data_IF_668202403767
#
_entry.id   IF_668202403767
#
_cell.length_a   1.000
_cell.length_b   1.000
_cell.length_c   1.000
_cell.angle_alpha   90.00
_cell.angle_beta   90.00
_cell.angle_gamma   90.00
#
_symmetry.space_group_name_H-M   'P 1'
#
loop_
_entity.id
_entity.type
_entity.pdbx_description
1 polymer ?
#
# COMPACT_ATOMS: atom_id res chain seq x y z
N UNK A 1 -6.95 0.33 3.97
CA UNK A 1 -6.64 -0.91 3.39
C UNK A 1 -5.27 -1.50 3.21
N UNK A 2 -4.75 -2.91 3.18
CA UNK A 2 -3.51 -3.39 3.66
C UNK A 2 -3.53 -4.33 2.51
N UNK A 3 -2.69 -4.30 1.31
CA UNK A 3 -2.07 -5.75 0.66
C UNK A 3 -0.71 -6.25 0.57
N UNK A 4 -0.62 -7.16 1.27
CA UNK A 4 0.47 -7.73 1.46
C UNK A 4 0.29 -9.58 1.47
N UNK A 5 1.02 -10.34 1.18
CA UNK A 5 1.13 -11.82 1.21
C UNK A 5 1.69 -12.75 2.20
N UNK A 6 1.70 -11.79 3.22
CA UNK A 6 2.92 -12.11 4.55
C UNK A 6 1.62 -12.06 5.96
N UNK A 7 0.96 -12.88 6.24
CA UNK A 7 0.25 -12.62 7.53
C UNK A 7 0.64 -11.96 8.11
N UNK A 8 1.93 -12.86 8.86
CA UNK A 8 3.35 -11.56 9.78
C UNK A 8 3.34 -10.03 9.19
N UNK A 9 3.29 -9.78 8.15
CA UNK A 9 3.11 -8.27 7.97
C UNK A 9 2.10 -7.52 7.99
N UNK A 10 1.21 -8.42 7.65
CA UNK A 10 -0.25 -7.34 7.58
C UNK A 10 -0.51 -7.34 9.17
N UNK A 11 -0.13 -8.53 9.92
CA UNK A 11 -0.15 -7.79 11.69
C UNK A 11 -0.07 -7.33 12.26
N UNK A 12 1.90 -7.04 11.60
CA UNK A 12 2.55 -6.05 12.18
C UNK A 12 1.72 -4.42 11.87
N UNK A 13 1.92 -4.44 10.25
CA UNK A 13 1.07 -2.79 10.36
C UNK A 13 -0.05 -2.81 10.84
N UNK A 14 -1.32 -3.53 11.29
CA UNK A 14 -2.82 -3.57 11.88
C UNK A 14 -2.08 -3.17 13.09
N UNK A 15 -0.95 -3.50 13.73
CA UNK A 15 -0.43 -2.90 14.93
C UNK A 15 -0.21 -1.60 14.99
N UNK A 16 0.86 -1.28 13.97
CA UNK A 16 0.82 0.13 13.82
C UNK A 16 -0.11 1.34 13.61
N UNK A 17 -0.94 0.67 12.45
CA UNK A 17 -2.35 1.72 12.11
C UNK A 17 -3.09 1.59 13.52
N UNK A 18 -3.10 0.59 14.24
CA UNK A 18 -4.21 1.00 16.01
C UNK A 18 -3.30 1.72 16.18
N UNK A 19 -2.19 2.01 16.84
CA UNK A 19 -1.27 2.92 17.09
C UNK A 19 -1.49 4.20 16.67
N UNK A 20 -1.81 4.57 15.55
CA UNK A 20 -2.19 6.01 15.06
C UNK A 20 -3.32 6.33 14.68
N UNK A 21 -4.23 5.16 15.43
CA UNK A 21 -5.94 5.65 15.43
C UNK A 21 -6.09 5.21 13.77
N UNK A 22 -6.13 4.71 13.22
CA UNK A 22 -6.55 4.37 11.94
C UNK A 22 -6.93 3.27 11.77
N UNK A 23 -8.45 2.77 10.76
CA UNK A 23 -9.32 1.53 10.69
C UNK A 23 -8.84 0.76 9.58
N UNK A 24 -8.28 -0.34 9.82
CA UNK A 24 -8.56 -1.18 8.94
C UNK A 24 -9.77 -1.94 8.01
N UNK A 25 -10.09 -1.32 6.94
CA UNK A 25 -11.36 -1.94 6.39
C UNK A 25 -11.19 -2.89 6.09
N UNK A 26 -9.99 -3.46 5.33
CA UNK A 26 -9.78 -4.59 4.56
C UNK A 26 -8.63 -4.92 4.56
N UNK A 27 -8.18 -6.13 4.15
CA UNK A 27 -6.91 -6.81 3.99
C UNK A 27 -6.97 -7.76 2.67
N UNK A 28 -5.92 -7.66 1.84
CA UNK A 28 -5.86 -8.12 0.48
C UNK A 28 -4.09 -9.25 0.65
N UNK A 29 -4.40 -10.47 -0.01
CA UNK A 29 -3.41 -11.42 -0.11
C UNK A 29 -2.54 -11.33 -1.38
N UNK A 30 -3.14 -10.96 -2.25
CA UNK A 30 -2.69 -11.37 -3.82
C UNK A 30 -3.12 -9.84 -4.62
N UNK A 31 -2.36 -9.65 -5.92
CA UNK A 31 -3.12 -8.38 -6.86
C UNK A 31 -4.61 -8.54 -6.89
N UNK A 32 -4.88 -9.79 -7.07
CA UNK A 32 -6.31 -9.65 -8.00
C UNK A 32 -6.96 -9.22 -6.85
N UNK A 33 -7.11 -9.74 -6.11
CA UNK A 33 -7.94 -9.54 -4.45
C UNK A 33 -8.07 -7.78 -4.21
N UNK A 34 -6.68 -7.48 -4.04
CA UNK A 34 -6.13 -6.05 -4.11
C UNK A 34 -7.07 -5.02 -4.64
N UNK A 35 -7.32 -5.47 -5.83
CA UNK A 35 -8.02 -4.55 -7.31
C UNK A 35 -9.32 -4.70 -6.87
N UNK A 36 -9.85 -5.67 -6.55
CA UNK A 36 -11.09 -6.45 -6.10
C UNK A 36 -11.86 -5.01 -4.79
N UNK A 37 -11.40 -5.64 -4.13
CA UNK A 37 -11.20 -5.11 -2.38
C UNK A 37 -11.05 -3.84 -2.61
N UNK A 38 -9.74 -2.88 -3.31
CA UNK A 38 -9.96 -1.39 -3.48
C UNK A 38 -11.26 -0.83 -3.87
N UNK A 39 -12.00 -1.22 -5.04
CA UNK A 39 -13.21 -0.48 -5.61
C UNK A 39 -13.90 -1.23 -4.59
N UNK A 40 -13.90 -1.81 -3.71
CA UNK A 40 -15.52 -2.32 -3.18
C UNK A 40 -15.68 -1.80 -1.89
N UNK A 41 -14.32 -1.60 -1.05
CA UNK A 41 -14.32 -0.70 0.02
C UNK A 41 -13.78 0.54 0.20
N UNK A 42 -13.83 0.90 -0.95
CA UNK A 42 -13.20 2.47 -0.99
C UNK A 42 -12.43 3.36 -0.26
N UNK A 43 -11.46 2.54 0.15
CA UNK A 43 -10.46 2.91 1.55
C UNK A 43 -9.66 4.57 1.39
N UNK A 44 -9.63 5.13 1.88
CA UNK A 44 -8.73 6.51 2.28
C UNK A 44 -7.50 6.50 2.10
N UNK A 45 -6.65 5.34 1.89
CA UNK A 45 -5.21 4.92 1.68
C UNK A 45 -5.31 2.97 1.77
N UNK A 46 -4.49 3.02 0.81
CA UNK A 46 -3.43 1.29 -0.01
C UNK A 46 -2.47 1.63 0.30
N UNK A 47 -1.86 0.85 1.57
CA UNK A 47 -0.59 0.33 1.97
C UNK A 47 -0.65 -1.00 1.22
N UNK A 48 0.77 -1.29 0.35
CA UNK A 48 0.39 -2.02 -0.96
C UNK A 48 2.54 -2.41 -1.01
N UNK A 49 2.31 -3.86 -0.90
CA UNK A 49 3.47 -4.52 -0.97
C UNK A 49 3.84 -4.60 -2.78
N UNK A 50 4.97 -4.49 -3.42
CA UNK A 50 5.49 -4.94 -4.67
C UNK A 50 5.20 -6.44 -5.15
N UNK A 51 6.04 -7.22 -4.48
CA UNK A 51 6.26 -8.84 -4.69
C UNK A 51 4.85 -9.42 -3.83
N UNK A 52 3.85 -9.07 -4.52
CA UNK A 52 2.30 -10.08 -4.23
C UNK A 52 2.33 -11.01 -5.67
N UNK A 53 1.76 -12.35 -5.31
CA UNK A 53 1.17 -13.47 -6.26
C UNK A 53 0.43 -13.34 -7.50
N UNK A 54 -0.33 -13.54 -7.93
CA UNK A 54 -1.18 -13.05 -9.22
C UNK A 54 -0.78 -11.34 -9.84
N UNK A 55 -1.00 -10.50 -9.49
CA UNK A 55 -0.87 -9.06 -9.86
C UNK A 55 0.55 -8.83 -9.24
N UNK A 56 1.26 -8.14 -9.62
CA UNK A 56 2.38 -7.70 -8.88
C UNK A 56 2.13 -6.08 -8.29
N UNK A 57 2.41 -5.11 -7.46
CA UNK A 57 2.57 -4.35 -6.78
C UNK A 57 2.32 -2.86 -7.99
N UNK A 58 3.17 -2.70 -8.87
CA UNK A 58 3.00 -2.13 -10.14
C UNK A 58 1.87 -1.87 -10.58
N UNK A 59 1.40 -3.35 -11.00
CA UNK A 59 0.64 -4.10 -12.21
C UNK A 59 -0.49 -3.26 -11.17
N UNK A 60 -0.89 -3.41 -10.06
CA UNK A 60 -2.28 -3.27 -8.97
C UNK A 60 -2.08 -1.87 -9.24
N UNK A 61 -0.98 -0.90 -8.43
CA UNK A 61 -1.03 0.36 -8.68
C UNK A 61 -1.59 1.00 -10.18
N UNK A 62 -1.45 0.57 -11.12
CA UNK A 62 -1.13 1.19 -12.33
C UNK A 62 -3.14 0.86 -12.42
N UNK A 63 -3.46 -0.38 -12.12
CA UNK A 63 -4.98 -0.46 -12.46
C UNK A 63 -5.71 0.01 -11.81
N UNK A 64 -5.24 0.54 -10.40
CA UNK A 64 -6.19 1.43 -9.43
C UNK A 64 -6.41 2.65 -9.97
N UNK A 65 -5.10 3.58 -10.01
CA UNK A 65 -4.42 4.56 -10.61
C UNK A 65 -5.40 5.31 -11.89
N UNK A 66 -5.40 4.14 -12.86
CA UNK A 66 -6.13 4.23 -14.33
C UNK A 66 -7.68 4.67 -13.76
N UNK A 67 -8.38 3.97 -12.97
CA UNK A 67 -9.86 3.65 -12.77
C UNK A 67 -10.00 5.02 -11.44
N UNK A 68 -8.88 5.41 -10.82
CA UNK A 68 -9.24 6.10 -9.99
C UNK A 68 -7.99 6.85 -9.44
N UNK A 69 -7.62 8.17 -10.12
CA UNK A 69 -6.42 9.15 -10.37
C UNK A 69 -6.06 9.54 -9.18
N UNK A 70 -7.14 9.70 -8.33
CA UNK A 70 -6.78 10.22 -7.07
C UNK A 70 -6.27 9.55 -5.85
N UNK A 71 -6.24 8.42 -6.02
CA UNK A 71 -6.00 7.00 -4.91
C UNK A 71 -4.82 7.39 -4.47
N UNK A 72 -4.67 7.27 -3.26
CA UNK A 72 -3.68 7.14 -2.50
C UNK A 72 -2.63 5.95 -1.64
N UNK A 73 -1.72 5.92 -2.05
CA UNK A 73 -1.02 4.76 -2.14
C UNK A 73 0.18 4.46 -1.82
N UNK A 74 0.67 3.99 -0.70
CA UNK A 74 2.27 3.97 -0.06
C UNK A 74 2.54 2.80 -0.46
N UNK A 75 3.76 2.48 -0.69
CA UNK A 75 3.89 1.23 -1.49
C UNK A 75 4.98 0.80 -0.06
N UNK A 76 4.99 -0.71 0.59
CA UNK A 76 5.35 -1.16 1.64
C UNK A 76 6.48 -2.27 1.32
N UNK A 77 7.38 -2.21 0.83
CA UNK A 77 8.61 -2.92 0.52
C UNK A 77 9.51 -3.61 0.46
N UNK A 78 10.31 -4.76 0.64
CA UNK A 78 11.63 -4.92 1.21
C UNK A 78 12.27 -5.04 -0.55
N UNK A 79 11.95 -4.61 -1.66
CA UNK A 79 12.63 -4.34 -3.00
C UNK A 79 13.98 -3.02 -2.72
N UNK A 80 14.89 -2.97 -3.53
CA UNK A 80 15.97 -1.90 -3.86
C UNK A 80 15.87 -1.89 -5.26
N UNK A 81 14.49 -2.39 -5.92
CA UNK A 81 14.72 -2.05 -7.11
C UNK A 81 14.44 -0.92 -7.73
N UNK A 82 15.07 0.36 -7.93
CA UNK A 82 14.97 1.45 -7.39
C UNK A 82 14.21 2.05 -8.82
N UNK A 83 14.58 1.56 -9.82
CA UNK A 83 13.49 1.57 -11.41
C UNK A 83 11.92 0.93 -11.28
N UNK A 84 11.40 0.12 -10.75
CA UNK A 84 10.19 -0.19 -10.47
C UNK A 84 9.49 0.95 -9.55
N UNK A 85 10.89 1.29 -8.29
CA UNK A 85 9.53 2.48 -7.33
C UNK A 85 9.73 3.56 -8.04
N UNK A 86 10.69 3.96 -8.70
CA UNK A 86 9.92 5.53 -9.76
C UNK A 86 9.22 4.82 -10.44
N UNK A 87 9.00 4.10 -11.28
CA UNK A 87 7.68 3.45 -12.07
C UNK A 87 6.31 3.92 -11.54
N UNK A 88 6.21 3.25 -10.29
CA UNK A 88 5.20 3.60 -9.75
C UNK A 88 4.99 4.92 -8.88
N UNK A 89 6.38 5.50 -8.57
CA UNK A 89 5.68 7.28 -8.51
C UNK A 89 5.34 8.05 -9.57
N UNK A 90 5.99 7.85 -10.32
CA UNK A 90 5.86 8.55 -12.15
C UNK A 90 4.28 7.79 -12.24
N UNK A 91 3.70 7.00 -12.03
CA UNK A 91 2.46 6.54 -12.15
C UNK A 91 1.40 7.07 -11.69
N UNK A 92 1.79 8.05 -10.29
CA UNK A 92 0.66 8.56 -9.42
C UNK A 92 0.87 7.81 -7.49
N UNK A 93 1.90 7.00 -7.48
CA UNK A 93 1.97 6.35 -6.63
C UNK A 93 2.50 7.52 -5.59
N UNK A 94 1.74 7.76 -4.17
CA UNK A 94 1.74 8.78 -3.26
C UNK A 94 3.52 8.45 -2.92
N UNK A 95 3.95 7.75 -2.36
CA UNK A 95 5.11 7.14 -1.30
C UNK A 95 5.57 5.92 -1.22
N UNK A 96 6.65 5.73 -0.80
CA UNK A 96 6.93 4.29 -0.31
C UNK A 96 7.70 4.28 0.69
N UNK A 97 7.70 3.06 1.42
CA UNK A 97 8.09 2.80 2.95
C UNK A 97 8.90 1.36 2.39
N UNK A 98 10.66 1.74 2.93
CA UNK A 98 11.28 0.22 2.85
C UNK A 98 11.23 -0.66 3.57
N UNK A 99 10.53 -2.18 3.91
CA UNK A 99 11.14 -2.81 5.11
C UNK A 99 12.64 -3.42 5.20
N UNK A 100 13.10 -3.45 6.28
CA UNK A 100 12.41 -3.36 7.44
C UNK A 100 11.65 -1.75 7.88
N UNK A 101 10.72 -1.86 8.69
CA UNK A 101 10.45 -0.33 8.70
C UNK A 101 9.94 -0.19 10.28
N UNK A 102 10.22 1.28 10.87
CA UNK A 102 9.56 0.65 12.09
C UNK A 102 8.25 1.93 11.86
N UNK A 103 7.43 2.04 12.78
CA UNK A 103 6.11 2.29 13.02
C UNK A 103 6.00 3.36 12.92
N UNK A 104 6.84 4.56 13.72
CA UNK A 104 7.34 6.06 13.52
C UNK A 104 7.33 6.26 12.20
N UNK A 105 8.34 5.33 11.37
CA UNK A 105 8.43 6.29 9.68
C UNK A 105 6.90 5.98 9.08
N UNK A 106 6.48 4.82 8.96
CA UNK A 106 5.00 4.29 8.50
C UNK A 106 4.23 5.47 9.10
N UNK A 107 3.92 5.61 10.19
CA UNK A 107 2.85 6.37 10.62
C UNK A 107 3.07 8.15 10.37
N UNK A 108 4.12 8.28 10.22
CA UNK A 108 4.36 9.78 9.53
C UNK A 108 4.37 10.04 8.09
N UNK A 109 4.62 8.89 7.35
CA UNK A 109 4.11 8.90 5.78
C UNK A 109 3.01 8.71 5.18
N UNK A 110 2.05 7.99 6.68
CA UNK A 110 0.20 7.77 6.52
C UNK A 110 -0.28 9.36 6.61
N UNK A 111 0.36 10.26 7.62
CA UNK A 111 0.14 11.64 7.83
C UNK A 111 0.04 12.26 7.17
N UNK A 112 1.28 12.58 5.87
CA UNK A 112 1.83 12.89 4.96
C UNK A 112 1.27 12.86 4.02
N UNK A 113 0.59 12.00 3.51
CA UNK A 113 -0.02 11.22 2.35
C UNK A 113 -1.76 11.76 2.96
N UNK A 114 -1.95 11.53 3.67
CA UNK A 114 -3.64 11.71 4.28
C UNK A 114 -4.00 13.44 4.23
N UNK A 115 -2.37 14.18 4.15
CA UNK A 115 -2.70 15.67 4.46
C UNK A 115 -2.97 16.25 3.37
N UNK A 116 -2.43 15.60 2.21
CA UNK A 116 -2.82 15.93 0.79
C UNK A 116 -3.49 16.19 0.12
#
# INVERSE_FOLDING_TARGET
MIADDSDAIRLVIKDILSIGDHVVVCEAKDGAETVDLFFKFNPDLLLLDLAMPKKDGLTVSNEILARSPKAKIILITASDDQKIIQKCLSSGVSSYVSKPFNFNQVLKEISNVLAK
#
